data_IF_287716036293
#
_entry.id   IF_287716036293
#
_cell.length_a   1.000
_cell.length_b   1.000
_cell.length_c   1.000
_cell.angle_alpha   90.00
_cell.angle_beta   90.00
_cell.angle_gamma   90.00
#
_symmetry.space_group_name_H-M   'P 1'
#
loop_
_entity.id
_entity.type
_entity.pdbx_description
1 polymer ?
#
# COMPACT_ATOMS: atom_id res chain seq x y z
N UNK A 1 -13.98 -12.79 6.70
CA UNK A 1 -13.91 -12.36 5.53
C UNK A 1 -13.24 -13.90 4.99
N UNK A 2 -13.68 -14.50 3.73
CA UNK A 2 -12.91 -15.68 3.09
C UNK A 2 -11.51 -14.64 2.50
N UNK A 3 -9.86 -15.68 2.93
CA UNK A 3 -8.99 -15.23 2.18
C UNK A 3 -8.96 -15.87 0.37
N UNK A 4 -8.49 -15.28 -0.16
CA UNK A 4 -8.16 -16.00 -1.50
C UNK A 4 -6.26 -15.86 -1.63
N UNK A 5 -5.51 -14.93 -1.20
CA UNK A 5 -4.48 -14.76 -1.16
C UNK A 5 -3.67 -14.94 0.53
N UNK A 6 -2.59 -15.25 0.01
CA UNK A 6 -1.97 -15.15 1.24
C UNK A 6 -1.77 -14.23 2.27
N UNK A 7 -1.28 -13.25 1.04
CA UNK A 7 -1.00 -11.60 1.81
C UNK A 7 -2.62 -10.95 2.43
N UNK A 8 -3.68 -11.53 2.08
CA UNK A 8 -5.02 -10.88 2.65
C UNK A 8 -5.07 -11.62 4.10
N UNK A 9 -3.84 -12.26 4.63
CA UNK A 9 -3.73 -12.86 5.70
C UNK A 9 -3.12 -11.78 7.48
N UNK A 10 -2.29 -11.59 6.20
CA UNK A 10 -1.25 -10.02 6.76
C UNK A 10 -2.15 -8.84 7.44
N UNK A 11 -1.89 -8.30 8.56
CA UNK A 11 -2.55 -7.29 9.53
C UNK A 11 -1.77 -5.88 8.43
N UNK A 12 -0.70 -5.93 8.23
CA UNK A 12 0.08 -4.79 7.60
C UNK A 12 -0.89 -4.33 6.13
N UNK A 13 -0.96 -5.31 5.51
CA UNK A 13 -1.73 -5.47 4.33
C UNK A 13 -3.30 -5.04 4.33
N UNK A 14 -4.00 -5.50 5.45
CA UNK A 14 -5.48 -4.96 5.61
C UNK A 14 -5.45 -3.70 6.16
N UNK A 15 -4.04 -3.76 6.70
CA UNK A 15 -4.03 -1.78 7.38
C UNK A 15 -3.88 -0.57 6.15
N UNK A 16 -2.98 -1.22 5.40
CA UNK A 16 -2.53 -0.54 4.28
C UNK A 16 -3.82 -0.79 2.87
N UNK A 17 -5.25 -2.00 2.74
CA UNK A 17 -5.90 -1.50 2.20
C UNK A 17 -6.90 -0.54 2.43
N UNK A 18 -7.26 -0.93 4.21
CA UNK A 18 -7.84 0.36 4.99
C UNK A 18 -7.36 2.01 4.89
N UNK A 19 -6.17 2.32 4.68
CA UNK A 19 -5.44 3.57 4.63
C UNK A 19 -5.67 4.31 2.87
N UNK A 20 -5.80 2.87 2.21
CA UNK A 20 -6.10 3.47 0.40
C UNK A 20 -7.72 3.36 0.37
N UNK A 21 -8.36 3.32 1.24
CA UNK A 21 -9.83 3.54 1.09
C UNK A 21 -10.24 5.01 2.04
N UNK A 22 -9.28 5.32 2.69
CA UNK A 22 -8.84 6.60 3.94
C UNK A 22 -8.93 7.64 3.21
N UNK A 23 -7.49 7.40 2.06
CA UNK A 23 -6.74 8.21 1.43
C UNK A 23 -7.62 9.13 -0.06
N UNK A 24 -8.43 7.56 -0.43
CA UNK A 24 -9.67 7.94 -1.24
C UNK A 24 -11.04 9.21 -0.92
N UNK A 25 -11.58 8.92 0.22
CA UNK A 25 -12.13 9.84 0.94
C UNK A 25 -11.91 10.96 1.32
N UNK A 26 -10.36 10.77 1.66
CA UNK A 26 -9.81 12.40 2.24
C UNK A 26 -9.71 13.09 1.18
N UNK A 27 -8.64 12.38 -0.37
CA UNK A 27 -8.71 13.62 -1.16
C UNK A 27 -9.76 14.12 -1.91
N UNK A 28 -10.74 13.34 -1.99
CA UNK A 28 -12.02 13.74 -2.16
C UNK A 28 -12.82 14.82 -1.39
N UNK A 29 -12.45 15.45 -0.17
CA UNK A 29 -12.57 16.35 0.96
C UNK A 29 -11.88 17.40 0.87
N UNK A 30 -10.63 17.25 0.15
CA UNK A 30 -9.81 18.60 0.62
C UNK A 30 -9.78 19.02 -0.80
N UNK A 31 -8.94 20.68 -0.63
CA UNK A 31 -8.32 21.01 -1.44
C UNK A 31 -7.39 21.29 -1.16
N UNK A 32 -6.37 20.86 -2.63
CA UNK A 32 -4.72 20.84 -2.38
C UNK A 32 -4.47 20.99 -4.43
N UNK A 33 -2.86 20.82 -4.07
CA UNK A 33 -2.52 20.96 -5.08
C UNK A 33 -2.83 19.59 -6.07
N UNK A 34 -2.81 19.60 -7.13
CA UNK A 34 -3.17 18.18 -8.20
C UNK A 34 -1.94 17.35 -8.05
N UNK A 35 -0.71 18.23 -8.28
CA UNK A 35 0.33 16.91 -8.25
C UNK A 35 0.21 16.48 -6.84
N UNK A 36 0.28 17.38 -5.60
CA UNK A 36 0.37 16.73 -4.04
C UNK A 36 -0.94 15.34 -4.12
N UNK A 37 -2.26 15.78 -4.84
CA UNK A 37 -3.12 15.08 -4.95
C UNK A 37 -2.97 13.57 -5.50
N UNK A 38 -2.06 13.54 -6.19
CA UNK A 38 -1.79 12.16 -7.09
C UNK A 38 -0.51 11.51 -6.30
N UNK A 39 0.52 12.36 -6.03
CA UNK A 39 1.66 11.70 -5.65
C UNK A 39 1.07 10.83 -4.08
N UNK A 40 -0.18 11.46 -3.30
CA UNK A 40 -0.81 10.52 -2.04
C UNK A 40 -1.08 9.64 -2.72
N UNK A 41 -2.05 9.58 -3.50
CA UNK A 41 -2.83 8.84 -4.61
C UNK A 41 -1.87 7.42 -4.80
N UNK A 42 -1.11 7.93 -5.90
CA UNK A 42 0.12 6.82 -6.34
C UNK A 42 0.98 6.58 -4.54
N UNK A 43 1.52 7.01 -4.14
CA UNK A 43 2.03 6.03 -3.15
C UNK A 43 1.16 5.78 -1.82
N UNK A 44 0.38 5.97 -1.64
CA UNK A 44 -1.03 5.15 -1.36
C UNK A 44 -1.12 3.39 -1.13
N UNK A 45 -1.43 3.20 -3.33
CA UNK A 45 -1.78 2.52 -3.77
C UNK A 45 -0.58 1.88 -3.72
N UNK A 46 0.55 2.73 -3.69
CA UNK A 46 2.02 1.66 -3.89
C UNK A 46 2.44 0.72 -2.85
N UNK A 47 1.84 1.09 -1.46
CA UNK A 47 2.01 0.01 -0.07
C UNK A 47 1.42 -1.22 -0.36
N UNK A 48 0.05 -1.01 -0.61
CA UNK A 48 -0.79 -2.84 -0.49
C UNK A 48 -0.10 -3.95 -1.59
N UNK A 49 0.44 -2.77 -3.25
CA UNK A 49 0.87 -3.40 -3.90
C UNK A 49 2.25 -4.19 -3.81
N UNK A 50 3.55 -3.11 -3.15
CA UNK A 50 4.24 -3.83 -2.75
C UNK A 50 4.41 -4.74 -1.67
N UNK A 51 3.24 -4.93 -0.48
CA UNK A 51 3.44 -5.97 0.56
C UNK A 51 2.70 -7.10 -0.43
N UNK A 52 1.75 -7.60 -0.96
CA UNK A 52 0.86 -8.46 -1.78
C UNK A 52 1.73 -8.70 -2.58
N UNK A 53 3.04 -8.42 -3.87
CA UNK A 53 3.94 -8.63 -4.43
C UNK A 53 5.64 -9.50 -3.49
N UNK A 54 5.85 -8.57 -2.43
CA UNK A 54 6.96 -8.96 -1.71
C UNK A 54 6.04 -10.73 -1.04
N UNK A 55 5.32 -10.21 -0.26
CA UNK A 55 4.74 -11.66 -0.02
C UNK A 55 4.70 -13.43 -0.96
N UNK A 56 4.21 -13.13 -2.20
CA UNK A 56 4.74 -13.53 -3.28
C UNK A 56 5.98 -14.29 -3.54
N UNK A 57 7.11 -13.55 -3.12
CA UNK A 57 8.42 -13.47 -3.47
C UNK A 57 9.18 -15.10 -2.52
N UNK A 58 9.85 -15.97 -3.54
CA UNK A 58 10.23 -16.94 -2.49
C UNK A 58 11.71 -16.87 -2.12
N UNK A 59 12.29 -16.00 -2.91
CA UNK A 59 13.69 -15.42 -1.62
C UNK A 59 13.55 -14.20 -0.89
N UNK A 60 14.02 -14.52 0.30
CA UNK A 60 13.80 -13.88 1.49
C UNK A 60 14.73 -12.23 1.13
N UNK A 61 15.53 -12.44 0.24
CA UNK A 61 16.49 -10.91 -0.56
C UNK A 61 14.93 -10.01 -0.62
N UNK A 62 14.61 -10.37 -2.08
CA UNK A 62 13.56 -10.46 -2.76
C UNK A 62 12.30 -9.78 -2.21
N UNK A 63 11.84 -10.51 -1.36
CA UNK A 63 10.69 -9.99 -0.34
C UNK A 63 10.95 -8.91 0.57
N UNK A 64 11.77 -8.91 1.03
CA UNK A 64 12.48 -7.69 2.26
C UNK A 64 12.77 -6.43 1.25
N UNK A 65 13.08 -6.69 -0.54
CA UNK A 65 13.26 -5.20 -1.24
C UNK A 65 11.83 -4.65 -1.74
N UNK A 66 10.75 -5.64 -1.35
CA UNK A 66 9.40 -5.18 -1.82
C UNK A 66 8.74 -4.18 -0.24
N UNK A 67 8.57 -5.00 0.82
CA UNK A 67 8.93 -4.64 1.86
C UNK A 67 9.33 -3.00 2.24
N UNK A 68 10.40 -2.91 1.95
CA UNK A 68 11.32 -1.69 2.01
C UNK A 68 10.80 -0.67 1.19
N UNK A 69 9.93 -1.48 -0.29
CA UNK A 69 9.27 -0.20 -0.90
C UNK A 69 8.01 0.09 -0.51
N UNK A 70 7.36 -0.75 0.00
CA UNK A 70 6.14 -0.48 0.55
C UNK A 70 6.02 0.15 1.59
N UNK A 71 7.64 0.59 2.72
CA UNK A 71 8.16 1.26 3.67
C UNK A 71 8.36 2.67 3.07
N UNK A 72 8.49 2.96 1.99
CA UNK A 72 9.30 4.03 1.16
C UNK A 72 8.16 4.62 0.60
N UNK A 73 6.84 4.25 0.07
CA UNK A 73 5.81 4.95 -0.59
C UNK A 73 5.24 5.24 1.11
N UNK A 74 5.15 4.48 2.57
CA UNK A 74 4.33 4.89 3.58
C UNK A 74 5.04 5.91 4.19
N UNK A 75 5.97 6.35 4.11
CA UNK A 75 6.98 7.41 4.64
C UNK A 75 7.22 8.81 3.80
N UNK A 76 6.66 8.72 2.55
CA UNK A 76 6.56 9.57 1.56
C UNK A 76 5.09 10.49 1.54
#
# INVERSE_FOLDING_TARGET
MKNYFDHEKLDVYREAINFCGWVGEFLASISAKAAAKDQLDRASTSIPLNIAEGNGKFSAKDRARFFEMARGSALE
#
